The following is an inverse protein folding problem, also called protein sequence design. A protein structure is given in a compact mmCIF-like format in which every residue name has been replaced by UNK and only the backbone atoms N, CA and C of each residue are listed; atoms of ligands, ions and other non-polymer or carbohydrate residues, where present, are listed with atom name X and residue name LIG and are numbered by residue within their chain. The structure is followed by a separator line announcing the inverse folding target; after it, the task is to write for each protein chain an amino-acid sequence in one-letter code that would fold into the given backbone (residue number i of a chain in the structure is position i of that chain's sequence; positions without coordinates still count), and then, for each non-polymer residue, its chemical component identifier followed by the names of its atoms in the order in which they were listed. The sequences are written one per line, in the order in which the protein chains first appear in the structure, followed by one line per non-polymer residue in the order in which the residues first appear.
data_IF_747897283855
#
_entry.id   IF_747897283855
#
_cell.length_a   1.000
_cell.length_b   1.000
_cell.length_c   1.000
_cell.angle_alpha   90.00
_cell.angle_beta   90.00
_cell.angle_gamma   90.00
#
_symmetry.space_group_name_H-M   'P 1'
#
loop_
_entity.id
_entity.type
_entity.pdbx_description
1 polymer ?
#
# COMPACT_ATOMS: atom_id res chain seq x y z
N UNK A 1 29.49 3.06 27.12
CA UNK A 1 29.06 4.01 27.70
C UNK A 1 27.20 2.94 28.26
N UNK A 2 27.27 2.87 29.27
CA UNK A 2 25.73 2.32 29.57
C UNK A 2 25.31 2.93 30.58
N UNK A 3 23.98 3.08 30.22
CA UNK A 3 22.60 4.14 30.72
C UNK A 3 21.96 3.25 31.59
N UNK A 4 21.98 2.43 32.67
CA UNK A 4 21.08 1.84 33.65
C UNK A 4 20.13 2.99 34.54
N UNK A 5 18.88 2.66 33.90
CA UNK A 5 17.91 3.56 34.10
C UNK A 5 16.95 4.87 33.42
N UNK A 6 16.47 5.29 34.12
CA UNK A 6 15.62 6.43 33.05
C UNK A 6 16.71 7.30 33.10
N UNK A 7 16.89 8.08 30.86
CA UNK A 7 17.92 8.83 30.90
C UNK A 7 17.03 9.54 29.95
N UNK A 8 16.99 10.87 29.44
CA UNK A 8 16.57 11.52 28.66
C UNK A 8 18.10 12.44 27.52
N UNK A 9 17.63 12.34 26.20
CA UNK A 9 18.93 12.73 25.36
C UNK A 9 18.18 14.37 24.76
N UNK A 10 18.38 15.11 25.20
CA UNK A 10 17.66 16.34 25.02
C UNK A 10 17.69 16.91 23.67
N UNK A 11 18.36 16.31 22.77
CA UNK A 11 19.13 16.61 21.27
C UNK A 11 18.65 14.94 20.85
N UNK A 12 19.89 15.29 19.69
CA UNK A 12 19.50 13.67 18.80
C UNK A 12 20.70 12.65 19.48
N UNK A 13 20.26 11.46 19.45
CA UNK A 13 21.27 10.53 19.73
C UNK A 13 21.88 9.69 18.57
N UNK A 14 22.83 10.09 18.61
CA UNK A 14 23.57 8.89 17.29
C UNK A 14 24.28 7.75 17.62
N UNK A 15 23.90 6.79 17.15
CA UNK A 15 24.00 5.34 17.28
C UNK A 15 24.75 4.34 16.06
N UNK A 16 26.54 4.20 16.19
CA UNK A 16 27.02 4.33 14.80
C UNK A 16 27.18 2.80 14.82
N UNK A 17 26.53 2.04 15.91
CA UNK A 17 26.05 0.42 15.60
C UNK A 17 24.39 -0.02 15.52
N UNK A 18 24.42 -1.14 16.34
CA UNK A 18 22.89 -1.24 16.24
C UNK A 18 21.81 -0.84 17.87
N UNK A 19 21.14 -0.01 17.50
CA UNK A 19 20.00 0.30 18.11
C UNK A 19 19.07 -0.56 18.57
N UNK A 20 18.79 -0.86 19.86
CA UNK A 20 18.00 -2.30 20.05
C UNK A 20 17.32 -1.88 21.40
N UNK A 21 16.07 -2.57 21.17
CA UNK A 21 14.69 -2.49 22.56
C UNK A 21 14.34 -3.61 22.62
N UNK A 22 14.71 -4.51 23.93
CA UNK A 22 14.32 -5.94 23.90
C UNK A 22 14.04 -6.47 23.14
N UNK A 23 14.73 -6.59 21.79
CA UNK A 23 14.31 -7.84 21.15
C UNK A 23 12.90 -6.93 19.73
N UNK A 24 11.87 -6.15 20.48
CA UNK A 24 10.87 -5.50 20.59
C UNK A 24 11.34 -4.51 18.97
N UNK A 25 12.15 -3.84 18.97
CA UNK A 25 12.91 -2.73 17.68
C UNK A 25 14.06 -3.41 17.92
N UNK A 26 14.58 -3.32 16.60
CA UNK A 26 15.83 -3.13 16.01
C UNK A 26 15.96 -2.19 15.11
N UNK A 27 17.25 -1.55 15.14
CA UNK A 27 17.97 -0.92 13.79
C UNK A 27 19.15 -1.36 14.13
N UNK A 28 19.36 -1.95 12.54
CA UNK A 28 20.71 -2.86 12.61
C UNK A 28 22.22 -2.01 11.84
N UNK A 29 23.03 -2.17 12.12
CA UNK A 29 23.95 -1.68 11.18
C UNK A 29 24.29 -1.46 9.89
N UNK A 30 23.14 -2.60 8.86
CA UNK A 30 22.83 -2.09 7.77
C UNK A 30 21.99 -1.07 7.74
N UNK A 31 21.26 -0.57 8.47
CA UNK A 31 20.13 0.65 8.49
C UNK A 31 18.80 -0.55 8.34
N UNK A 32 18.38 -1.76 8.73
CA UNK A 32 17.08 -2.11 8.50
C UNK A 32 16.35 -2.08 9.89
N UNK A 33 14.96 -1.68 9.90
CA UNK A 33 14.16 -1.76 10.99
C UNK A 33 13.63 -3.46 11.10
N UNK A 34 13.81 -3.82 12.50
CA UNK A 34 12.77 -5.07 12.70
C UNK A 34 12.35 -4.76 14.07
N UNK A 35 10.88 -5.46 13.44
CA UNK A 35 9.71 -5.06 14.64
C UNK A 35 9.60 -6.40 14.89
N UNK A 36 9.68 -6.90 15.99
CA UNK A 36 9.58 -8.55 16.88
C UNK A 36 10.70 -9.48 16.43
N UNK A 37 11.78 -8.78 15.83
CA UNK A 37 12.59 -9.85 14.67
C UNK A 37 14.09 -9.08 15.15
N UNK A 38 15.56 -9.57 15.43
CA UNK A 38 16.44 -9.56 15.87
C UNK A 38 17.40 -9.40 14.37
N UNK A 39 16.93 -10.05 13.10
CA UNK A 39 17.31 -10.81 12.09
C UNK A 39 16.84 -10.37 10.96
N UNK A 40 16.77 -9.08 10.32
CA UNK A 40 15.73 -8.17 9.30
C UNK A 40 16.18 -8.31 7.79
N UNK A 41 15.47 -9.42 6.77
CA UNK A 41 16.24 -9.93 6.04
C UNK A 41 15.36 -8.45 4.73
N UNK A 42 14.75 -7.37 5.34
CA UNK A 42 14.52 -6.26 4.34
C UNK A 42 14.39 -4.90 5.25
N UNK A 43 14.66 -3.94 4.49
CA UNK A 43 14.84 -2.73 5.29
C UNK A 43 13.86 -2.28 6.18
N UNK A 44 12.90 -3.22 5.88
CA UNK A 44 11.38 -3.55 7.44
C UNK A 44 10.64 -4.37 7.35
N UNK A 45 11.07 -4.96 8.62
CA UNK A 45 10.41 -6.66 8.78
C UNK A 45 10.04 -6.33 10.01
N UNK A 46 8.18 -6.54 10.28
CA UNK A 46 7.56 -6.54 11.04
C UNK A 46 7.30 -8.19 11.36
N UNK A 47 7.36 -8.82 12.24
CA UNK A 47 7.20 -10.66 12.59
C UNK A 47 7.32 -10.74 14.15
N UNK A 48 6.14 -11.51 14.75
CA UNK A 48 5.76 -12.09 15.87
C UNK A 48 4.73 -13.26 15.27
N UNK A 49 3.99 -13.87 16.82
CA UNK A 49 3.32 -14.84 16.45
C UNK A 49 1.79 -13.83 16.28
N UNK A 50 0.72 -14.50 15.83
CA UNK A 50 -0.58 -13.75 15.74
C UNK A 50 -0.61 -12.82 14.34
N UNK A 51 -1.64 -12.13 14.91
CA UNK A 51 -1.64 -11.22 13.46
C UNK A 51 -0.49 -10.24 13.01
N UNK A 52 -0.08 -9.74 12.16
CA UNK A 52 0.97 -8.63 12.01
C UNK A 52 -0.03 -7.75 11.24
N UNK A 53 -0.56 -6.28 11.62
CA UNK A 53 -1.06 -5.28 10.86
C UNK A 53 -0.45 -4.05 10.89
N UNK A 54 0.26 -3.55 9.95
CA UNK A 54 0.68 -2.58 9.32
C UNK A 54 -0.31 -1.18 9.05
N UNK A 55 -0.92 -0.56 9.93
CA UNK A 55 -1.73 0.69 10.22
C UNK A 55 -1.47 1.86 9.63
N UNK A 56 -1.35 2.14 8.29
CA UNK A 56 -1.02 3.53 7.85
C UNK A 56 -2.93 4.05 7.92
N UNK A 57 -2.54 5.26 8.52
CA UNK A 57 -4.27 5.73 8.85
C UNK A 57 -3.66 7.55 8.81
N UNK A 58 -4.85 8.11 8.34
CA UNK A 58 -4.89 9.67 8.11
C UNK A 58 -6.29 9.91 9.21
N UNK A 59 -5.76 11.13 10.43
CA UNK A 59 -6.74 11.82 11.10
C UNK A 59 -7.27 12.62 10.85
N UNK A 60 -7.25 13.60 9.30
CA UNK A 60 -8.09 14.53 9.13
C UNK A 60 -8.59 14.59 7.66
N UNK A 61 -9.32 15.07 7.24
CA UNK A 61 -9.76 15.59 6.56
C UNK A 61 -11.00 14.78 5.17
N UNK A 62 -11.53 15.33 4.49
CA UNK A 62 -11.97 15.00 3.15
C UNK A 62 -11.12 14.61 2.22
N UNK A 63 -10.62 14.07 0.96
CA UNK A 63 -9.73 14.06 0.44
C UNK A 63 -8.01 13.49 1.08
N UNK A 64 -7.79 12.85 2.18
CA UNK A 64 -6.65 12.34 2.41
C UNK A 64 -7.05 11.43 2.41
N UNK A 65 -6.02 10.40 2.25
CA UNK A 65 -5.58 9.03 1.89
C UNK A 65 -4.17 8.47 2.59
N UNK A 66 -4.46 7.17 3.13
CA UNK A 66 -3.68 6.53 3.73
C UNK A 66 -3.11 5.78 2.46
N UNK A 67 -1.88 5.53 1.76
CA UNK A 67 -1.51 5.12 0.72
C UNK A 67 0.12 4.56 0.86
N UNK A 68 0.29 3.04 0.01
CA UNK A 68 1.60 2.52 0.11
C UNK A 68 1.99 3.10 -1.09
N UNK A 69 3.15 3.84 -1.74
CA UNK A 69 4.12 4.13 -2.47
C UNK A 69 5.43 2.98 -2.98
N UNK A 70 5.21 2.81 -4.29
CA UNK A 70 5.68 1.95 -4.88
C UNK A 70 6.62 2.27 -6.02
N UNK A 71 8.28 2.55 -6.23
CA UNK A 71 9.14 3.55 -6.77
C UNK A 71 9.97 2.50 -7.44
N UNK A 72 10.06 2.26 -8.45
CA UNK A 72 11.52 1.73 -8.89
C UNK A 72 12.48 2.61 -9.66
N UNK A 73 13.86 2.12 -9.75
CA UNK A 73 14.52 3.06 -10.45
C UNK A 73 14.67 3.45 -11.95
N UNK A 74 13.49 2.65 -12.54
CA UNK A 74 13.61 3.60 -14.12
C UNK A 74 12.62 4.42 -14.43
N UNK A 75 12.34 4.97 -15.31
CA UNK A 75 11.81 6.08 -15.71
C UNK A 75 10.16 5.65 -15.37
N UNK A 76 9.47 6.86 -14.85
CA UNK A 76 7.97 6.40 -14.58
C UNK A 76 7.44 4.78 -14.09
N UNK A 77 8.65 4.14 -13.22
CA UNK A 77 7.78 3.26 -12.63
C UNK A 77 7.70 3.47 -11.37
N UNK A 78 6.61 4.27 -11.20
CA UNK A 78 6.04 4.51 -9.85
C UNK A 78 4.60 4.64 -9.79
N UNK A 79 4.17 3.57 -8.98
CA UNK A 79 3.02 2.96 -8.15
C UNK A 79 2.23 3.73 -7.46
N UNK A 80 1.02 3.58 -6.94
CA UNK A 80 0.64 3.98 -6.22
C UNK A 80 -0.82 3.03 -5.68
N UNK A 81 -1.24 2.44 -4.27
CA UNK A 81 -1.94 1.88 -3.78
C UNK A 81 -2.57 2.84 -2.62
N UNK A 82 -3.81 2.81 -3.10
CA UNK A 82 -4.25 3.95 -1.87
C UNK A 82 -5.55 4.01 -1.83
N UNK A 83 -6.31 4.77 -0.39
CA UNK A 83 -7.72 4.90 0.26
C UNK A 83 -8.30 6.71 -0.39
N UNK A 84 -9.65 6.62 -0.69
CA UNK A 84 -10.09 7.84 -0.16
C UNK A 84 -9.65 9.14 -1.06
N UNK A 85 -9.46 8.81 -2.24
CA UNK A 85 -8.70 9.96 -2.99
C UNK A 85 -9.88 10.87 -4.15
N UNK A 86 -10.12 11.82 -3.96
CA UNK A 86 -11.68 12.24 -4.24
C UNK A 86 -11.18 13.17 -5.76
N UNK A 87 -10.04 13.10 -6.36
CA UNK A 87 -9.72 14.16 -7.04
C UNK A 87 -9.49 12.93 -8.33
N UNK A 88 -9.03 11.51 -8.03
CA UNK A 88 -8.81 10.40 -9.30
C UNK A 88 -10.01 9.33 -8.59
N UNK A 89 -10.79 9.15 -8.53
CA UNK A 89 -11.59 8.04 -7.99
C UNK A 89 -13.33 8.40 -7.93
N UNK A 90 -13.76 9.68 -8.25
CA UNK A 90 -15.15 10.35 -7.98
C UNK A 90 -16.01 10.14 -7.14
N UNK A 91 -15.80 8.93 -5.66
CA UNK A 91 -16.15 8.92 -4.62
C UNK A 91 -14.76 8.77 -3.87
N UNK A 92 -15.40 9.10 -2.23
CA UNK A 92 -14.31 8.68 -1.43
C UNK A 92 -14.75 7.64 -1.00
N UNK A 93 -13.43 6.87 -0.12
CA UNK A 93 -13.78 5.64 0.12
C UNK A 93 -13.33 4.75 -0.50
N UNK A 94 -12.99 4.91 -1.69
CA UNK A 94 -12.42 3.57 -2.85
C UNK A 94 -10.98 3.12 -2.73
N UNK A 95 -10.84 1.56 -2.82
CA UNK A 95 -9.70 1.37 -2.82
C UNK A 95 -8.90 1.35 -4.14
N UNK A 96 -8.41 2.44 -4.26
CA UNK A 96 -7.40 2.43 -6.06
C UNK A 96 -5.84 2.20 -5.55
N UNK A 97 -5.67 1.20 -7.04
CA UNK A 97 -4.15 1.70 -7.87
C UNK A 97 -3.83 2.16 -9.22
N UNK A 98 -3.18 3.09 -8.98
CA UNK A 98 -2.90 3.97 -9.62
C UNK A 98 -1.72 3.69 -10.27
N UNK A 99 -1.30 4.47 -11.46
CA UNK A 99 -0.04 4.84 -11.91
C UNK A 99 0.52 6.22 -11.57
N UNK A 100 1.56 6.45 -11.09
CA UNK A 100 1.90 7.76 -10.69
C UNK A 100 2.45 8.69 -12.05
N UNK A 101 3.81 7.73 -12.42
CA UNK A 101 4.22 8.46 -13.62
C UNK A 101 4.12 7.92 -15.05
N UNK A 102 4.89 8.77 -16.07
CA UNK A 102 4.18 8.37 -17.90
C UNK A 102 3.04 8.57 -17.56
N UNK A 103 1.59 7.55 -18.15
CA UNK A 103 0.49 7.51 -18.37
C UNK A 103 -0.11 7.24 -17.15
N UNK A 104 -0.15 8.07 -16.01
CA UNK A 104 -0.67 8.66 -15.29
C UNK A 104 -2.31 8.03 -15.22
N UNK A 105 -2.47 7.72 -14.37
CA UNK A 105 -3.78 7.33 -14.10
C UNK A 105 -4.41 6.21 -13.44
N UNK A 106 -5.79 5.66 -12.95
CA UNK A 106 -6.41 4.51 -11.96
C UNK A 106 -6.30 3.37 -13.65
N UNK A 107 -5.54 2.53 -13.10
CA UNK A 107 -5.65 0.95 -13.45
C UNK A 107 -6.58 0.24 -13.14
N UNK A 108 -7.01 0.15 -11.90
CA UNK A 108 -7.46 -0.56 -10.90
C UNK A 108 -8.55 -0.14 -10.19
N UNK A 109 -9.99 0.10 -9.25
CA UNK A 109 -10.65 0.55 -8.67
C UNK A 109 -11.38 -0.39 -7.96
N UNK A 110 -11.63 -0.68 -6.11
CA UNK A 110 -12.59 -1.25 -5.55
C UNK A 110 -13.42 0.04 -5.00
N UNK A 111 -14.79 0.27 -5.79
CA UNK A 111 -15.93 0.78 -5.16
C UNK A 111 -15.92 0.95 -3.75
N UNK A 112 -16.61 1.68 -2.81
CA UNK A 112 -17.25 1.64 -1.61
C UNK A 112 -18.56 0.40 -1.47
N UNK A 113 -18.73 0.68 -2.78
CA UNK A 113 -19.76 -0.47 -3.31
C UNK A 113 -19.44 -1.70 -3.58
N UNK A 114 -18.39 -1.82 -3.54
CA UNK A 114 -17.74 -3.43 -3.92
C UNK A 114 -17.37 -3.77 -5.21
N UNK A 115 -18.36 -2.97 -6.21
CA UNK A 115 -17.87 -2.96 -7.35
C UNK A 115 -16.36 -2.95 -8.12
N UNK A 116 -15.78 -3.54 -9.02
CA UNK A 116 -14.66 -3.48 -9.58
C UNK A 116 -14.14 -2.81 -11.00
N UNK A 117 -13.77 -1.79 -11.24
CA UNK A 117 -12.93 -0.83 -12.55
C UNK A 117 -11.99 -1.81 -12.93
N UNK A 118 -11.63 -1.80 -13.82
CA UNK A 118 -10.07 -2.02 -14.38
C UNK A 118 -10.40 -1.13 -15.92
N UNK A 119 -9.58 0.20 -15.58
CA UNK A 119 -9.27 1.20 -16.65
C UNK A 119 -10.70 2.20 -16.25
N UNK A 120 -11.08 2.26 -15.49
CA UNK A 120 -12.50 3.37 -15.10
C UNK A 120 -12.44 3.70 -13.48
N UNK A 121 -12.71 4.16 -12.93
CA UNK A 121 -12.69 5.20 -11.85
C UNK A 121 -14.27 4.73 -11.06
N UNK A 122 -15.42 4.82 -11.77
CA UNK A 122 -16.42 4.73 -11.29
C UNK A 122 -17.10 3.77 -12.37
N UNK A 123 -16.91 2.18 -11.13
CA UNK A 123 -17.63 0.95 -11.99
C UNK A 123 -19.21 0.66 -12.11
N UNK A 124 -20.08 0.85 -13.13
CA UNK A 124 -21.37 0.80 -12.73
C UNK A 124 -22.09 -0.59 -12.70
N UNK A 125 -21.25 -1.51 -12.72
CA UNK A 125 -21.59 -2.97 -12.27
C UNK A 125 -20.49 -3.67 -11.50
N UNK A 126 -20.34 -4.60 -11.24
CA UNK A 126 -19.73 -4.98 -10.18
C UNK A 126 -18.40 -5.45 -10.60
N UNK A 127 -18.09 -6.11 -12.12
CA UNK A 127 -17.02 -6.22 -12.61
C UNK A 127 -17.53 -5.05 -13.84
N UNK A 128 -16.54 -3.97 -14.21
CA UNK A 128 -16.48 -2.43 -15.40
C UNK A 128 -15.05 -2.76 -16.15
N UNK A 129 -14.99 -3.37 -17.02
CA UNK A 129 -13.67 -3.31 -17.68
C UNK A 129 -13.86 -2.23 -18.68
N UNK A 130 -12.73 -1.30 -19.17
CA UNK A 130 -12.94 0.25 -19.76
C UNK A 130 -11.89 0.30 -21.02
N UNK A 131 -12.17 0.09 -22.05
CA UNK A 131 -10.89 0.56 -23.06
C UNK A 131 -9.94 -0.92 -23.44
N UNK A 132 -10.51 -1.88 -22.97
CA UNK A 132 -9.75 -3.43 -22.73
C UNK A 132 -10.00 -4.48 -23.30
N UNK A 133 -9.87 -5.47 -24.40
CA UNK A 133 -10.11 -7.38 -24.56
C UNK A 133 -10.72 -7.60 -22.86
N UNK A 134 -11.20 -8.71 -22.81
CA UNK A 134 -11.24 -9.64 -21.97
C UNK A 134 -10.61 -11.17 -22.70
N UNK A 135 -9.27 -11.55 -22.12
CA UNK A 135 -8.60 -12.83 -22.76
C UNK A 135 -8.75 -13.65 -22.26
N UNK A 136 -9.56 -14.92 -22.54
CA UNK A 136 -10.22 -16.12 -21.46
C UNK A 136 -9.00 -17.02 -22.34
N UNK A 137 -8.35 -16.84 -21.93
CA UNK A 137 -6.98 -18.32 -22.70
C UNK A 137 -7.20 -19.64 -21.89
N UNK A 138 -7.88 -20.68 -22.68
CA UNK A 138 -7.78 -21.78 -22.56
C UNK A 138 -9.26 -22.67 -21.65
N UNK A 139 -9.59 -23.36 -22.61
CA UNK A 139 -11.26 -24.63 -21.97
C UNK A 139 -12.03 -23.49 -20.84
N UNK A 140 -12.21 -22.33 -20.98
CA UNK A 140 -13.82 -21.18 -20.39
C UNK A 140 -14.26 -20.92 -21.11
N UNK A 141 -15.23 -22.15 -20.97
CA UNK A 141 -16.92 -21.65 -21.10
C UNK A 141 -17.07 -20.06 -20.92
N UNK A 142 -16.98 -19.41 -21.81
CA UNK A 142 -17.51 -17.74 -21.56
C UNK A 142 -19.12 -17.80 -22.11
N UNK A 143 -19.36 -18.03 -21.32
CA UNK A 143 -20.80 -18.10 -21.36
C UNK A 143 -21.10 -16.53 -21.15
N UNK A 144 -21.61 -16.06 -22.40
CA UNK A 144 -22.01 -14.97 -22.96
C UNK A 144 -23.70 -14.71 -22.93
N UNK A 145 -23.80 -14.31 -21.62
CA UNK A 145 -25.01 -14.14 -21.04
C UNK A 145 -25.46 -12.47 -21.60
N UNK A 146 -26.19 -12.26 -22.71
CA UNK A 146 -26.78 -11.19 -23.24
C UNK A 146 -27.83 -11.26 -22.19
N UNK A 147 -28.30 -10.63 -21.13
CA UNK A 147 -29.42 -10.14 -20.85
C UNK A 147 -29.72 -8.85 -20.95
N UNK A 148 -30.71 -8.48 -21.86
CA UNK A 148 -31.07 -7.04 -22.49
C UNK A 148 -32.51 -7.09 -21.84
N UNK A 149 -32.49 -6.42 -20.43
CA UNK A 149 -34.15 -5.55 -20.43
C UNK A 149 -33.89 -4.66 -20.36
#
# INVERSE_FOLDING_TARGET
FDVIGNGSFSDSLNVTNTFRVAGNFLVDNAGNVGIGTTSPDWHLVVSGSGDQVLNVNTTSGTGSSASLWLEGGATNAAWQMFTNRADLAGSADNLAFYKQLGTAGVKMVISDSGNVGIGTTAPASLLNIHGGEINVSASARAKWINVST
#
